data_IF_419705509273
#
_entry.id   IF_419705509273
#
_cell.length_a   1.000
_cell.length_b   1.000
_cell.length_c   1.000
_cell.angle_alpha   90.00
_cell.angle_beta   90.00
_cell.angle_gamma   90.00
#
_symmetry.space_group_name_H-M   'P 1'
#
loop_
_entity.id
_entity.type
_entity.pdbx_description
1 polymer ?
#
# COMPACT_ATOMS: atom_id res chain seq x y z
N UNK A 1 -0.61 -23.39 8.47
CA UNK A 1 0.92 -22.24 8.57
C UNK A 1 0.96 -21.58 7.35
N UNK A 2 0.71 -19.97 7.73
CA UNK A 2 1.22 -19.03 6.87
C UNK A 2 2.48 -18.93 6.28
N UNK A 3 2.87 -19.17 4.74
CA UNK A 3 4.18 -19.21 3.88
C UNK A 3 4.46 -17.68 4.60
N UNK A 4 5.64 -17.45 5.36
CA UNK A 4 6.20 -16.50 5.68
C UNK A 4 7.34 -15.73 4.34
N UNK A 5 6.02 -14.71 3.59
CA UNK A 5 6.26 -14.10 2.78
C UNK A 5 7.55 -13.11 2.61
N UNK A 6 8.92 -13.68 2.37
CA UNK A 6 10.22 -13.14 2.50
C UNK A 6 10.19 -11.84 2.22
N UNK A 7 9.58 -11.49 1.30
CA UNK A 7 9.28 -9.75 0.27
C UNK A 7 8.79 -8.99 1.49
N UNK A 8 7.79 -9.17 2.30
CA UNK A 8 7.09 -8.58 3.49
C UNK A 8 8.04 -8.16 4.90
N UNK A 9 9.04 -8.71 4.93
CA UNK A 9 9.98 -8.58 5.99
C UNK A 9 10.48 -7.22 6.25
N UNK A 10 11.06 -6.87 5.19
CA UNK A 10 11.64 -5.48 5.15
C UNK A 10 10.73 -4.37 5.09
N UNK A 11 9.58 -4.39 4.44
CA UNK A 11 8.45 -3.82 5.10
C UNK A 11 7.85 -3.56 6.33
N UNK A 12 7.75 -4.80 7.14
CA UNK A 12 7.09 -4.91 8.20
C UNK A 12 7.83 -4.28 9.66
N UNK A 13 9.67 -4.81 9.11
CA UNK A 13 10.59 -4.03 10.09
C UNK A 13 10.53 -2.50 10.12
N UNK A 14 10.20 -1.94 8.88
CA UNK A 14 10.35 -0.51 9.09
C UNK A 14 8.99 0.35 8.97
N UNK A 15 8.00 -0.40 8.97
CA UNK A 15 6.43 0.40 9.88
C UNK A 15 6.80 -0.27 11.24
N UNK A 16 7.31 -1.12 11.34
CA UNK A 16 7.13 -1.34 13.11
C UNK A 16 8.13 -0.27 13.47
N UNK A 17 9.17 0.20 13.08
CA UNK A 17 9.99 0.77 13.58
C UNK A 17 9.76 2.61 14.10
N UNK A 18 9.53 2.64 15.29
CA UNK A 18 9.37 4.27 15.78
C UNK A 18 10.06 5.35 15.07
N UNK A 19 11.17 4.62 14.37
CA UNK A 19 11.79 5.88 13.97
C UNK A 19 11.44 6.33 12.15
N UNK A 20 10.02 5.32 11.83
CA UNK A 20 9.73 5.87 10.67
C UNK A 20 8.81 7.01 11.41
N UNK A 21 9.23 8.16 10.42
CA UNK A 21 8.42 9.55 10.15
C UNK A 21 8.13 9.17 9.31
N UNK A 22 6.29 9.23 8.91
CA UNK A 22 5.40 9.34 8.03
C UNK A 22 5.11 10.59 7.20
N UNK A 23 5.80 11.75 7.64
CA UNK A 23 5.63 12.92 7.48
C UNK A 23 7.05 13.27 5.86
N UNK A 24 7.91 12.83 6.80
CA UNK A 24 9.58 12.94 6.64
C UNK A 24 9.57 11.80 5.13
N UNK A 25 8.68 10.96 4.72
CA UNK A 25 8.26 9.76 3.66
C UNK A 25 7.49 10.52 2.85
N UNK A 26 6.36 10.74 3.20
CA UNK A 26 5.09 11.42 2.37
C UNK A 26 6.04 12.68 1.28
N UNK A 27 6.83 13.50 2.05
CA UNK A 27 7.29 14.74 1.45
C UNK A 27 8.49 14.29 0.23
N UNK A 28 9.14 13.36 1.01
CA UNK A 28 9.91 12.84 -0.38
C UNK A 28 9.64 11.83 -1.33
N UNK A 29 8.36 11.61 -1.34
CA UNK A 29 8.21 11.44 -2.80
C UNK A 29 7.65 12.13 -3.92
N UNK A 30 8.42 13.47 -3.67
CA UNK A 30 8.37 14.18 -4.27
C UNK A 30 9.86 14.57 -5.22
N UNK A 31 10.45 13.19 -4.19
CA UNK A 31 12.25 13.87 -4.68
C UNK A 31 12.12 12.58 -5.42
N UNK A 32 11.66 11.28 -5.32
CA UNK A 32 12.11 10.22 -6.15
C UNK A 32 11.84 10.42 -7.75
N UNK A 33 12.49 9.56 -8.27
CA UNK A 33 12.84 9.41 -9.86
C UNK A 33 11.21 9.23 -10.09
N UNK A 34 10.93 9.54 -11.36
CA UNK A 34 9.04 9.71 -11.87
C UNK A 34 8.88 8.00 -12.46
N UNK A 35 9.90 7.28 -12.79
CA UNK A 35 9.62 6.00 -12.29
C UNK A 35 9.46 5.17 -11.51
N UNK A 36 10.22 5.84 -10.25
CA UNK A 36 9.91 5.12 -8.70
C UNK A 36 8.59 5.30 -8.50
N UNK A 37 7.84 6.97 -8.36
CA UNK A 37 6.74 7.33 -8.10
C UNK A 37 5.73 6.88 -8.92
N UNK A 38 5.92 6.09 -10.55
CA UNK A 38 4.92 5.33 -10.94
C UNK A 38 4.53 4.43 -10.57
N UNK A 39 5.61 3.20 -9.59
CA UNK A 39 5.81 2.19 -9.75
C UNK A 39 5.55 1.86 -7.76
N UNK A 40 5.86 2.96 -7.19
CA UNK A 40 4.80 3.43 -5.64
C UNK A 40 3.39 3.53 -5.52
N UNK A 41 2.73 4.21 -6.60
CA UNK A 41 1.73 4.41 -6.53
C UNK A 41 0.94 3.37 -7.29
N UNK A 42 1.62 2.59 -8.28
CA UNK A 42 1.09 1.19 -8.69
C UNK A 42 0.85 0.53 -7.64
N UNK A 43 2.26 -0.17 -7.16
CA UNK A 43 1.94 -0.41 -5.33
C UNK A 43 0.31 -0.10 -4.68
N UNK A 44 0.56 1.19 -4.09
CA UNK A 44 -1.01 1.79 -3.48
C UNK A 44 -1.86 0.94 -4.04
N UNK A 45 -2.09 1.21 -5.79
CA UNK A 45 -3.27 1.20 -6.12
C UNK A 45 -3.88 -0.68 -6.14
N UNK A 46 -2.53 -1.08 -6.06
CA UNK A 46 -2.91 -3.04 -6.57
C UNK A 46 -3.15 -3.32 -4.80
N UNK A 47 -2.61 -2.96 -3.78
CA UNK A 47 -2.52 -3.13 -2.35
C UNK A 47 -4.29 -2.54 -1.82
N UNK A 48 -4.59 -1.73 -2.04
CA UNK A 48 -5.98 -1.20 -1.14
C UNK A 48 -7.18 -1.71 -2.78
N UNK A 49 -6.86 -2.47 -3.54
CA UNK A 49 -7.74 -3.44 -4.40
C UNK A 49 -7.31 -4.58 -3.62
N UNK A 50 -6.62 -5.46 -3.37
CA UNK A 50 -6.39 -6.35 -2.82
C UNK A 50 -6.98 -6.51 -1.49
N UNK A 51 -6.69 -5.32 -0.67
CA UNK A 51 -7.50 -5.19 0.77
C UNK A 51 -8.94 -4.84 0.73
N UNK A 52 -9.32 -4.31 -0.57
CA UNK A 52 -10.91 -4.21 -0.19
C UNK A 52 -11.88 -5.89 -1.24
N UNK A 53 -10.87 -6.57 -2.05
CA UNK A 53 -11.43 -7.26 -2.76
C UNK A 53 -10.53 -8.91 -2.71
N UNK A 54 -9.61 -9.15 -1.88
CA UNK A 54 -8.43 -9.64 -1.20
C UNK A 54 -9.10 -10.94 -0.73
N UNK A 55 -8.73 -12.09 -0.98
CA UNK A 55 -8.93 -12.75 1.01
C UNK A 55 -7.99 -12.80 2.02
N UNK A 56 -8.35 -11.58 2.54
CA UNK A 56 -7.79 -11.15 3.93
C UNK A 56 -8.48 -11.28 4.82
N UNK A 57 -7.97 -11.84 6.17
CA UNK A 57 -8.85 -11.88 7.77
C UNK A 57 -8.76 -9.91 8.40
N UNK A 58 -9.86 -9.73 7.98
CA UNK A 58 -9.97 -8.18 8.67
C UNK A 58 -10.16 -8.45 10.44
N UNK A 59 -9.26 -7.68 11.03
CA UNK A 59 -9.43 -7.83 12.58
C UNK A 59 -9.84 -6.17 12.81
N UNK A 60 -10.43 -6.12 13.99
CA UNK A 60 -10.66 -4.56 14.27
C UNK A 60 -9.79 -3.16 13.82
N UNK A 61 -8.19 -3.75 14.34
CA UNK A 61 -7.04 -2.98 13.82
C UNK A 61 -7.15 -1.96 12.56
N UNK A 62 -7.46 -3.10 11.60
CA UNK A 62 -7.52 -2.70 10.26
C UNK A 62 -9.04 -2.90 9.42
N UNK A 63 -9.93 -2.63 10.56
CA UNK A 63 -11.34 -2.28 9.80
C UNK A 63 -11.25 -1.16 9.08
N UNK A 64 -10.86 0.07 9.65
CA UNK A 64 -11.23 1.56 8.97
C UNK A 64 -10.24 1.42 7.36
N UNK A 65 -8.94 0.77 7.86
CA UNK A 65 -8.27 0.39 6.30
C UNK A 65 -9.11 0.05 5.16
N UNK A 66 -9.92 -1.14 5.85
CA UNK A 66 -10.54 -2.31 4.91
C UNK A 66 -11.65 -1.46 3.89
N UNK A 67 -12.76 -0.60 4.87
CA UNK A 67 -13.84 0.16 4.41
C UNK A 67 -13.23 1.58 3.70
N UNK A 68 -12.11 2.18 3.81
CA UNK A 68 -11.44 3.23 3.60
C UNK A 68 -10.92 2.93 1.81
N UNK A 69 -10.42 1.55 1.98
CA UNK A 69 -10.18 0.93 -0.07
C UNK A 69 -11.18 0.53 -0.35
N UNK A 70 -12.35 -0.10 0.40
CA UNK A 70 -13.51 -0.48 0.07
C UNK A 70 -14.20 0.79 -0.88
N UNK A 71 -13.88 2.04 0.08
CA UNK A 71 -14.77 3.05 -0.87
C UNK A 71 -13.91 3.96 -1.87
N UNK A 72 -12.66 3.51 -1.60
CA UNK A 72 -11.39 3.64 -2.85
C UNK A 72 -11.66 2.85 -4.31
N UNK A 73 -11.65 1.71 -4.03
CA UNK A 73 -12.19 0.98 -5.09
C UNK A 73 -12.88 1.56 -6.38
N UNK A 74 -13.84 1.46 -6.75
CA UNK A 74 -14.20 2.14 -7.31
C UNK A 74 -13.11 2.56 -8.45
N UNK A 75 -12.96 4.19 -7.83
CA UNK A 75 -12.07 5.13 -8.72
C UNK A 75 -10.72 4.57 -9.00
N UNK A 76 -10.32 3.51 -7.88
CA UNK A 76 -9.32 2.85 -8.28
C UNK A 76 -9.08 2.03 -9.82
N UNK A 77 -10.01 1.36 -9.63
CA UNK A 77 -10.01 0.48 -11.13
C UNK A 77 -10.53 1.05 -12.03
N UNK A 78 -11.08 2.39 -12.27
CA UNK A 78 -11.17 2.80 -13.36
C UNK A 78 -9.65 3.64 -13.85
N UNK A 79 -9.15 4.42 -12.72
CA UNK A 79 -7.60 4.86 -12.54
C UNK A 79 -6.60 4.19 -13.48
N UNK A 80 -6.29 4.90 -14.91
CA UNK A 80 -5.13 4.16 -15.45
C UNK A 80 -3.93 4.53 -15.19
N UNK A 81 -2.94 3.91 -14.86
CA UNK A 81 -1.71 4.11 -14.61
C UNK A 81 -0.74 3.58 -15.67
N UNK A 82 -0.18 4.15 -16.48
CA UNK A 82 0.91 3.74 -17.77
C UNK A 82 1.65 2.77 -17.42
N UNK A 83 2.08 1.71 -18.03
CA UNK A 83 2.72 0.78 -18.40
C UNK A 83 4.15 1.57 -18.39
N UNK A 84 5.28 1.51 -17.58
CA UNK A 84 6.53 1.71 -18.05
C UNK A 84 7.40 0.35 -18.70
#
# INVERSE_FOLDING_TARGET
MVASNSNLKPLAEVLNNYGFNTENFVESIALLHPTIQQRLFRLIKVSALYMAFGQIRIDDRNRASFEMCEALAPILRESHLPHI
#
